data_IF_976315710870
#
_entry.id   IF_976315710870
#
_cell.length_a   1.000
_cell.length_b   1.000
_cell.length_c   1.000
_cell.angle_alpha   90.00
_cell.angle_beta   90.00
_cell.angle_gamma   90.00
#
_symmetry.space_group_name_H-M   'P 1'
#
loop_
_entity.id
_entity.type
_entity.pdbx_description
1 polymer ?
#
# COMPACT_ATOMS: atom_id res chain seq x y z
N UNK A 1 -30.03 22.01 -11.15
CA UNK A 1 -31.20 21.45 -10.96
C UNK A 1 -32.49 21.60 -10.47
N UNK A 2 -32.96 21.50 -11.37
CA UNK A 2 -35.28 21.60 -11.34
C UNK A 2 -35.85 20.83 -10.35
N UNK A 3 -35.14 19.56 -10.02
CA UNK A 3 -35.65 18.96 -8.77
C UNK A 3 -34.59 18.90 -7.53
N UNK A 4 -33.85 19.61 -7.49
CA UNK A 4 -33.07 19.18 -6.12
C UNK A 4 -33.43 20.02 -4.59
N UNK A 5 -33.57 19.42 -4.14
CA UNK A 5 -33.86 19.91 -3.07
C UNK A 5 -32.82 20.72 -1.67
N UNK A 6 -31.78 20.87 -2.77
CA UNK A 6 -30.78 22.29 -2.15
C UNK A 6 -29.40 20.73 -1.42
N UNK A 7 -28.66 21.70 -0.78
CA UNK A 7 -27.64 20.85 -0.09
C UNK A 7 -28.06 20.48 1.48
N UNK A 8 -27.71 19.29 1.79
CA UNK A 8 -28.14 18.38 3.56
C UNK A 8 -26.35 18.35 3.74
N UNK A 9 -26.98 18.93 4.57
CA UNK A 9 -25.93 19.13 5.59
C UNK A 9 -26.60 19.03 7.69
N UNK A 10 -26.10 17.91 7.90
CA UNK A 10 -26.13 18.20 9.20
C UNK A 10 -25.44 19.35 10.73
N UNK A 11 -23.80 19.42 9.30
CA UNK A 11 -23.25 20.37 10.49
C UNK A 11 -22.45 21.15 9.28
N UNK A 12 -21.61 22.43 9.86
CA UNK A 12 -20.94 22.87 8.84
C UNK A 12 -19.17 22.23 8.53
N UNK A 13 -18.86 21.07 9.26
CA UNK A 13 -17.82 20.56 8.71
C UNK A 13 -17.63 19.40 10.31
N UNK A 14 -16.26 18.72 10.53
CA UNK A 14 -15.94 17.94 11.47
C UNK A 14 -14.81 19.18 11.96
N UNK A 15 -15.13 19.69 12.93
CA UNK A 15 -14.05 20.74 13.69
C UNK A 15 -12.82 20.09 14.28
N UNK A 16 -13.04 18.86 14.43
CA UNK A 16 -11.77 18.01 15.18
C UNK A 16 -10.86 17.56 14.24
N UNK A 17 -11.30 17.79 12.49
CA UNK A 17 -10.35 17.46 11.38
C UNK A 17 -9.86 18.43 10.97
N UNK A 18 -10.53 19.77 11.42
CA UNK A 18 -10.53 20.99 10.48
C UNK A 18 -9.26 22.00 11.78
N UNK A 19 -9.64 21.33 12.54
CA UNK A 19 -8.61 21.67 13.79
C UNK A 19 -6.73 20.93 13.64
N UNK A 20 -7.00 19.71 13.35
CA UNK A 20 -5.79 19.23 12.95
C UNK A 20 -5.19 19.52 11.85
N UNK A 21 -6.23 19.50 10.35
CA UNK A 21 -5.09 20.18 9.70
C UNK A 21 -4.97 21.91 9.81
N UNK A 22 -6.00 22.89 10.39
CA UNK A 22 -4.99 23.84 10.51
C UNK A 22 -3.59 23.99 11.66
N UNK A 23 -3.54 22.89 12.46
CA UNK A 23 -2.42 22.75 13.36
C UNK A 23 -0.93 22.02 12.42
N UNK A 24 -1.33 21.47 11.46
CA UNK A 24 -0.27 20.87 10.81
C UNK A 24 -0.06 22.22 9.66
N UNK A 25 -0.72 22.89 8.84
CA UNK A 25 -0.64 23.88 8.31
C UNK A 25 -0.01 24.72 8.73
N UNK A 26 -0.14 25.53 10.21
CA UNK A 26 0.52 26.29 11.11
C UNK A 26 1.90 25.77 11.22
N UNK A 27 2.37 24.82 12.00
CA UNK A 27 3.23 24.15 11.95
C UNK A 27 4.61 23.83 10.81
N UNK A 28 3.53 23.50 9.75
CA UNK A 28 4.97 23.43 8.60
C UNK A 28 5.05 24.54 8.17
N UNK A 29 3.84 25.72 8.13
CA UNK A 29 4.20 26.91 7.14
C UNK A 29 4.06 26.08 5.42
N UNK A 30 4.43 27.60 4.79
CA UNK A 30 4.27 27.04 2.86
C UNK A 30 5.52 26.36 2.77
N UNK A 31 6.75 26.72 3.32
CA UNK A 31 7.87 26.07 3.08
C UNK A 31 8.06 24.43 2.99
N UNK A 32 7.53 24.23 4.57
CA UNK A 32 7.43 22.71 4.93
C UNK A 32 6.30 21.67 4.63
N UNK A 33 5.41 22.76 3.64
CA UNK A 33 4.03 21.97 2.94
C UNK A 33 4.81 22.01 1.82
N UNK A 34 5.48 22.58 0.99
CA UNK A 34 6.10 22.16 -0.09
C UNK A 34 7.39 21.32 -0.44
N UNK A 35 8.40 21.27 1.18
CA UNK A 35 9.14 20.82 1.15
C UNK A 35 8.73 19.09 1.33
N UNK A 36 7.62 18.74 2.30
CA UNK A 36 6.90 17.62 2.92
C UNK A 36 6.20 16.95 0.81
N UNK A 37 5.62 17.44 0.32
CA UNK A 37 5.00 17.32 -1.34
C UNK A 37 6.45 17.34 -2.10
N UNK A 38 7.15 17.85 -2.33
CA UNK A 38 8.37 17.34 -3.17
C UNK A 38 9.10 16.15 -2.74
N UNK A 39 9.57 16.22 -1.48
CA UNK A 39 9.90 14.77 -0.68
C UNK A 39 8.92 13.56 -0.99
N UNK A 40 7.88 13.71 -0.99
CA UNK A 40 6.71 12.90 -1.29
C UNK A 40 7.25 12.43 -2.96
N UNK A 41 6.83 13.40 -3.68
CA UNK A 41 7.14 12.96 -5.03
C UNK A 41 8.67 12.59 -5.91
N UNK A 42 9.73 12.82 -4.73
CA UNK A 42 11.37 12.14 -5.34
C UNK A 42 11.22 10.60 -4.54
N UNK A 43 10.51 10.42 -3.20
CA UNK A 43 10.67 9.27 -2.79
C UNK A 43 9.72 8.37 -3.77
N UNK A 44 8.44 8.67 -4.20
CA UNK A 44 8.02 7.62 -4.86
C UNK A 44 8.71 7.42 -6.22
N UNK A 45 8.96 8.39 -7.00
CA UNK A 45 9.71 8.19 -8.42
C UNK A 45 10.92 7.45 -8.35
N UNK A 46 11.97 7.71 -6.85
CA UNK A 46 12.73 7.10 -6.49
C UNK A 46 13.12 5.14 -6.81
N UNK A 47 11.54 4.68 -5.61
CA UNK A 47 11.37 3.38 -5.58
C UNK A 47 10.65 2.95 -6.97
N UNK A 48 10.01 3.65 -7.51
CA UNK A 48 9.43 3.46 -9.14
C UNK A 48 10.77 2.94 -9.76
N UNK A 49 11.36 4.03 -10.37
CA UNK A 49 12.95 3.64 -10.88
C UNK A 49 13.45 2.42 -10.35
N UNK A 50 13.60 2.21 -9.01
CA UNK A 50 14.63 1.06 -8.26
C UNK A 50 13.57 -0.41 -8.72
N UNK A 51 12.36 -0.37 -8.45
CA UNK A 51 11.32 -1.66 -9.36
C UNK A 51 10.82 -2.26 -10.29
N UNK A 52 11.06 -1.31 -11.36
CA UNK A 52 10.48 -1.01 -12.72
C UNK A 52 11.11 -2.36 -12.97
N UNK A 53 12.49 -3.21 -13.10
CA UNK A 53 12.67 -4.53 -13.51
C UNK A 53 12.39 -5.54 -13.46
N UNK A 54 11.50 -5.50 -11.95
CA UNK A 54 11.57 -6.93 -11.58
C UNK A 54 10.19 -7.08 -11.65
N UNK A 55 9.39 -5.83 -11.16
CA UNK A 55 8.07 -5.65 -11.40
C UNK A 55 7.43 -5.07 -12.81
N UNK A 56 6.01 -5.46 -12.91
CA UNK A 56 5.47 -4.75 -14.11
C UNK A 56 4.96 -3.52 -13.84
N UNK A 57 5.30 -2.67 -14.39
CA UNK A 57 5.22 -0.91 -14.42
C UNK A 57 3.90 -0.58 -15.92
N UNK A 58 2.64 -0.47 -15.75
CA UNK A 58 1.75 0.00 -16.12
C UNK A 58 1.85 1.51 -16.93
N UNK A 59 2.29 2.04 -15.58
CA UNK A 59 2.43 3.41 -16.51
C UNK A 59 4.30 3.88 -15.73
N UNK A 60 4.66 3.91 -17.11
CA UNK A 60 6.52 4.06 -16.71
C UNK A 60 6.21 5.59 -17.48
N UNK A 61 6.28 6.68 -16.13
CA UNK A 61 6.32 7.83 -16.79
C UNK A 61 6.46 8.42 -15.01
N UNK A 62 6.61 9.67 -15.09
CA UNK A 62 6.97 10.17 -13.76
C UNK A 62 5.93 10.50 -12.71
N UNK A 63 5.86 9.61 -11.93
CA UNK A 63 4.73 9.79 -10.87
C UNK A 63 4.82 10.70 -10.13
N UNK A 64 3.46 11.07 -9.39
CA UNK A 64 3.17 12.09 -8.09
C UNK A 64 3.61 11.52 -6.54
N UNK A 65 2.96 11.26 -5.88
CA UNK A 65 3.22 11.04 -4.89
C UNK A 65 3.00 9.41 -4.38
N UNK A 66 2.81 8.59 -5.30
CA UNK A 66 2.09 6.83 -5.84
C UNK A 66 2.69 6.56 -6.68
N UNK A 67 3.03 5.40 -7.57
CA UNK A 67 2.94 5.01 -8.62
C UNK A 67 2.33 3.42 -7.72
N UNK A 68 1.82 2.64 -9.07
CA UNK A 68 1.06 1.34 -9.60
C UNK A 68 2.42 0.39 -10.19
N UNK A 69 2.27 -0.37 -9.34
CA UNK A 69 2.99 -2.03 -9.83
C UNK A 69 1.82 -3.24 -10.22
N UNK A 70 2.42 -3.73 -11.48
CA UNK A 70 1.83 -4.52 -11.67
C UNK A 70 1.39 -5.89 -11.74
N UNK A 71 2.08 -6.63 -10.97
CA UNK A 71 2.69 -7.51 -10.01
C UNK A 71 3.95 -8.29 -10.83
N UNK A 72 4.68 -9.02 -10.76
CA UNK A 72 5.91 -9.56 -10.70
C UNK A 72 5.76 -9.79 -12.60
N UNK A 73 7.23 -9.15 -12.95
CA UNK A 73 7.62 -9.69 -14.57
C UNK A 73 7.58 -11.45 -15.00
N UNK A 74 8.58 -11.35 -13.48
CA UNK A 74 9.00 -12.97 -14.04
C UNK A 74 8.23 -14.11 -12.63
N UNK A 75 7.44 -14.61 -12.56
CA UNK A 75 7.06 -15.46 -11.32
C UNK A 75 6.85 -17.16 -12.35
N UNK A 76 7.69 -17.99 -11.83
CA UNK A 76 8.00 -19.17 -11.79
C UNK A 76 6.72 -20.03 -13.14
N UNK A 77 5.39 -19.64 -12.76
CA UNK A 77 4.03 -20.16 -13.30
C UNK A 77 3.04 -19.56 -13.19
N UNK A 78 3.18 -18.15 -13.39
CA UNK A 78 2.11 -17.26 -12.93
C UNK A 78 1.12 -17.34 -11.59
N UNK A 79 1.33 -18.37 -10.47
CA UNK A 79 1.02 -18.46 -9.04
C UNK A 79 1.39 -17.81 -8.36
N UNK A 80 2.06 -17.12 -8.15
CA UNK A 80 2.17 -15.70 -7.09
C UNK A 80 1.41 -14.98 -7.22
N UNK A 81 0.56 -14.33 -6.68
CA UNK A 81 0.00 -13.20 -6.30
C UNK A 81 0.23 -12.21 -5.80
N UNK A 82 -0.17 -10.60 -6.19
CA UNK A 82 0.47 -9.76 -5.41
C UNK A 82 0.07 -9.59 -3.74
N UNK A 83 -1.27 -10.53 -3.56
CA UNK A 83 -1.37 -10.78 -2.22
C UNK A 83 -0.18 -11.24 -1.47
N UNK A 84 0.73 -12.39 -1.95
CA UNK A 84 1.51 -13.21 -1.61
C UNK A 84 2.86 -11.92 -1.24
N UNK A 85 2.68 -11.61 -2.55
CA UNK A 85 3.92 -10.24 -2.28
C UNK A 85 3.89 -9.46 -1.00
N UNK A 86 2.51 -8.84 -0.80
CA UNK A 86 2.52 -8.08 0.50
C UNK A 86 2.57 -9.00 1.77
N UNK A 87 1.71 -10.57 1.72
CA UNK A 87 1.79 -11.04 2.92
C UNK A 87 3.72 -11.59 3.55
N UNK A 88 4.53 -11.79 2.52
CA UNK A 88 5.70 -11.60 2.55
C UNK A 88 6.13 -10.45 3.06
N UNK A 89 6.29 -9.19 2.70
CA UNK A 89 6.72 -8.06 3.14
C UNK A 89 6.20 -8.27 4.75
N UNK A 90 5.17 -8.44 4.99
CA UNK A 90 4.99 -8.83 6.63
C UNK A 90 5.87 -9.45 7.42
N UNK A 91 6.51 -9.95 6.75
CA UNK A 91 7.38 -10.93 7.29
C UNK A 91 9.06 -10.48 7.20
N UNK A 92 9.31 -9.65 6.60
CA UNK A 92 10.17 -8.71 6.25
C UNK A 92 9.98 -7.31 7.18
N UNK A 93 9.17 -7.22 7.55
CA UNK A 93 8.75 -6.16 8.81
C UNK A 93 7.95 -4.74 8.52
N UNK A 94 8.03 -4.49 6.72
CA UNK A 94 6.89 -3.84 6.27
C UNK A 94 5.63 -4.01 6.16
N UNK A 95 4.91 -2.60 6.38
CA UNK A 95 3.73 -2.38 5.81
C UNK A 95 3.24 -2.80 4.85
N UNK A 96 2.71 -3.65 4.24
CA UNK A 96 2.35 -3.99 2.97
C UNK A 96 1.74 -2.82 2.03
N UNK A 97 1.76 -2.42 1.19
CA UNK A 97 0.99 -1.34 0.25
C UNK A 97 -0.36 -1.65 -0.24
N UNK A 98 -1.38 -1.33 -0.87
CA UNK A 98 -2.41 -1.62 -1.06
C UNK A 98 -2.07 -2.44 -2.01
N UNK A 99 -3.38 -3.65 -2.38
CA UNK A 99 -3.55 -4.48 -2.92
C UNK A 99 -4.52 -4.80 -3.57
N UNK A 100 -4.67 -4.90 -4.70
CA UNK A 100 -5.60 -4.76 -6.11
C UNK A 100 -6.46 -3.76 -6.73
N UNK A 101 -5.95 -2.80 -6.43
CA UNK A 101 -6.24 -1.46 -6.74
C UNK A 101 -5.03 -0.53 -6.97
N UNK A 102 -5.49 0.68 -8.01
CA UNK A 102 -6.95 0.62 -8.73
C UNK A 102 -7.15 -0.82 -9.30
N UNK A 103 -8.22 -0.93 -9.58
CA UNK A 103 -9.31 -2.06 -10.60
C UNK A 103 -8.61 -2.44 -12.06
N UNK A 104 -8.64 -1.47 -12.60
CA UNK A 104 -8.06 -1.20 -13.88
C UNK A 104 -6.40 -1.69 -14.34
N UNK A 105 -6.24 -1.78 -13.13
CA UNK A 105 -4.26 -2.43 -13.02
C UNK A 105 -4.47 -3.95 -12.41
N UNK A 106 -4.34 -5.10 -13.34
CA UNK A 106 -4.30 -6.28 -13.00
C UNK A 106 -2.86 -6.40 -12.00
N UNK A 107 -3.76 -7.30 -10.50
CA UNK A 107 -2.39 -7.88 -10.30
C UNK A 107 -1.72 -6.20 -9.58
N UNK A 108 -2.48 -4.98 -9.23
CA UNK A 108 -2.30 -3.81 -9.01
C UNK A 108 -1.53 -4.28 -7.13
N UNK A 109 -0.37 -3.12 -7.11
CA UNK A 109 0.11 -3.45 -6.11
C UNK A 109 0.55 -1.72 -6.26
N UNK A 110 -0.54 -0.77 -5.38
CA UNK A 110 0.18 0.49 -5.09
C UNK A 110 0.87 0.90 -4.12
N UNK A 111 2.07 1.42 -4.46
CA UNK A 111 3.17 2.51 -3.54
C UNK A 111 3.24 3.82 -2.98
N UNK A 112 2.71 3.91 -1.67
CA UNK A 112 3.11 5.83 -1.62
C UNK A 112 3.84 5.44 -0.34
N UNK A 113 5.02 5.93 -0.32
CA UNK A 113 6.27 6.51 0.35
C UNK A 113 5.93 7.89 0.59
N UNK A 114 6.01 7.88 1.90
CA UNK A 114 5.41 9.49 2.45
C UNK A 114 6.59 10.02 2.70
N UNK A 115 6.75 11.46 2.88
CA UNK A 115 7.96 12.30 3.13
C UNK A 115 8.96 11.78 3.63
N UNK A 116 8.17 11.38 5.22
CA UNK A 116 8.89 10.86 6.12
C UNK A 116 9.81 9.89 6.39
N UNK A 117 9.47 9.12 5.32
CA UNK A 117 10.51 7.81 4.98
C UNK A 117 11.88 8.29 4.97
N UNK A 118 13.03 8.29 4.90
CA UNK A 118 14.44 8.36 5.19
C UNK A 118 14.92 7.78 3.69
N UNK A 119 15.91 7.86 2.92
CA UNK A 119 16.68 6.91 1.90
C UNK A 119 16.91 5.71 2.52
N UNK A 120 17.31 5.60 3.47
CA UNK A 120 17.77 3.72 4.49
C UNK A 120 16.32 3.48 4.50
N UNK A 121 15.40 3.49 4.84
CA UNK A 121 14.01 3.07 5.18
C UNK A 121 13.56 2.51 2.91
N UNK A 122 14.00 3.58 2.65
CA UNK A 122 13.58 3.53 0.83
C UNK A 122 14.33 2.35 0.65
N UNK A 123 15.55 2.04 0.76
CA UNK A 123 16.61 1.40 0.28
C UNK A 123 16.20 0.14 0.58
N UNK A 124 15.59 -0.28 2.12
CA UNK A 124 15.47 -1.46 2.96
C UNK A 124 14.15 -2.01 1.94
N UNK A 125 13.04 -1.21 1.45
CA UNK A 125 12.08 -1.80 1.48
C UNK A 125 12.42 -2.33 -0.04
N UNK A 126 13.52 -1.19 -1.39
CA UNK A 126 13.84 -1.72 -2.49
C UNK A 126 14.23 -2.93 -2.08
N UNK A 127 15.55 -3.46 -0.60
CA UNK A 127 15.60 -4.52 -1.16
C UNK A 127 14.80 -5.56 -0.68
N UNK A 128 13.88 -5.16 0.16
CA UNK A 128 13.11 -6.26 0.18
C UNK A 128 12.06 -7.18 -0.89
N UNK A 129 11.21 -6.09 -1.57
CA UNK A 129 10.91 -5.98 -2.72
C UNK A 129 11.72 -6.91 -4.05
N UNK A 130 13.13 -6.95 -4.14
CA UNK A 130 13.48 -7.31 -5.02
C UNK A 130 14.40 -8.60 -4.71
N UNK A 131 14.27 -9.36 -3.20
CA UNK A 131 14.60 -10.31 -2.90
C UNK A 131 12.99 -10.93 -2.66
N UNK A 132 11.74 -10.75 -2.59
CA UNK A 132 10.50 -11.01 -3.02
C UNK A 132 10.40 -11.45 -4.68
N UNK A 133 10.75 -11.03 -5.46
CA UNK A 133 10.92 -11.07 -6.71
C UNK A 133 12.37 -12.25 -7.04
N UNK A 134 12.99 -12.67 -6.34
CA UNK A 134 14.18 -13.23 -5.94
C UNK A 134 13.34 -14.89 -6.05
N UNK A 135 12.43 -14.73 -4.56
CA UNK A 135 12.32 -15.58 -3.88
C UNK A 135 10.88 -16.55 -4.95
N UNK A 136 10.00 -15.27 -5.61
CA UNK A 136 9.15 -16.19 -6.58
C UNK A 136 9.66 -16.63 -7.73
N UNK A 137 11.05 -16.18 -8.31
CA UNK A 137 11.93 -17.50 -9.01
C UNK A 137 11.90 -18.67 -8.83
N UNK A 138 12.50 -18.65 -7.66
CA UNK A 138 13.64 -19.80 -7.40
C UNK A 138 12.81 -20.66 -6.24
N UNK A 139 12.08 -20.07 -5.28
CA UNK A 139 11.34 -20.97 -4.43
C UNK A 139 9.57 -20.18 -3.99
N UNK A 140 9.03 -20.39 -5.02
CA UNK A 140 8.04 -19.56 -4.70
C UNK A 140 7.07 -19.98 -3.40
N UNK A 141 6.94 -21.00 -2.88
CA UNK A 141 6.12 -21.29 -1.57
C UNK A 141 6.69 -21.07 -0.55
N UNK A 142 7.74 -20.06 -0.67
CA UNK A 142 8.16 -19.08 0.57
C UNK A 142 7.12 -17.92 0.44
N UNK A 143 6.41 -17.67 -0.50
CA UNK A 143 5.49 -16.57 -0.93
C UNK A 143 4.30 -17.38 -0.36
N UNK A 144 4.24 -18.40 -1.39
CA UNK A 144 2.55 -18.75 -1.15
C UNK A 144 2.18 -19.33 -0.05
N UNK A 145 3.38 -19.31 1.26
CA UNK A 145 2.92 -19.52 2.54
C UNK A 145 2.99 -18.45 3.64
N UNK A 146 3.52 -17.20 2.96
CA UNK A 146 3.76 -15.80 3.72
C UNK A 146 2.04 -16.09 4.61
N UNK A 147 2.12 -15.10 5.35
CA UNK A 147 3.61 -15.10 6.40
C UNK A 147 3.58 -15.52 7.42
N UNK A 148 4.72 -16.00 7.84
CA UNK A 148 5.19 -17.09 8.85
C UNK A 148 5.59 -16.66 9.84
N UNK A 149 6.13 -15.42 10.39
CA UNK A 149 6.40 -14.94 11.33
C UNK A 149 5.74 -14.17 12.46
N UNK A 150 4.48 -13.61 11.58
CA UNK A 150 3.08 -12.91 12.23
C UNK A 150 2.46 -14.00 13.37
N UNK A 151 1.52 -13.49 14.16
CA UNK A 151 1.20 -14.16 14.88
C UNK A 151 -0.15 -14.96 14.49
N UNK A 152 -0.92 -13.97 13.63
CA UNK A 152 -1.64 -14.68 12.81
C UNK A 152 -1.22 -14.56 11.61
N UNK A 153 -1.48 -15.90 10.85
CA UNK A 153 -0.65 -16.46 9.59
C UNK A 153 -2.45 -16.08 8.34
N UNK A 154 -2.39 -16.70 7.63
CA UNK A 154 -3.72 -16.32 6.47
C UNK A 154 -4.99 -16.67 7.39
N UNK A 155 -6.02 -15.79 7.90
CA UNK A 155 -7.40 -15.87 7.99
C UNK A 155 -8.08 -17.09 7.04
N UNK A 156 -9.29 -17.42 7.04
CA UNK A 156 -10.36 -17.19 5.88
C UNK A 156 -11.01 -16.34 5.79
N UNK A 157 -10.88 -15.69 5.09
CA UNK A 157 -11.25 -14.48 4.77
C UNK A 157 -12.98 -14.84 3.76
N UNK A 158 -12.94 -15.69 3.60
CA UNK A 158 -14.45 -16.52 2.79
C UNK A 158 -15.06 -16.90 4.22
N UNK A 159 -14.84 -17.44 4.80
CA UNK A 159 -15.56 -17.91 6.07
C UNK A 159 -16.20 -16.99 6.66
N UNK A 160 -14.71 -15.99 6.86
CA UNK A 160 -15.08 -15.06 7.76
C UNK A 160 -16.76 -13.68 7.33
N UNK A 161 -15.86 -13.65 5.94
CA UNK A 161 -17.73 -13.17 5.31
C UNK A 161 -18.57 -13.38 5.26
N UNK A 162 -18.91 -14.98 5.37
CA UNK A 162 -20.21 -15.62 4.57
C UNK A 162 -20.65 -16.35 6.06
N UNK A 163 -19.82 -16.60 7.30
CA UNK A 163 -20.29 -16.84 8.46
C UNK A 163 -19.22 -15.83 10.02
N UNK A 164 -20.75 -14.55 9.92
CA UNK A 164 -20.15 -13.37 10.55
C UNK A 164 -20.51 -14.33 12.47
N UNK A 165 -19.95 -13.84 13.19
CA UNK A 165 -19.82 -14.00 14.53
C UNK A 165 -19.73 -12.38 15.03
N UNK A 166 -20.99 -11.99 15.54
CA UNK A 166 -20.72 -10.54 15.59
C UNK A 166 -21.29 -10.62 17.01
N UNK A 167 -21.14 -11.88 17.74
CA UNK A 167 -21.21 -11.40 19.33
C UNK A 167 -19.85 -12.17 19.92
N UNK A 168 -19.52 -11.41 20.96
CA UNK A 168 -18.30 -12.39 21.92
C UNK A 168 -19.20 -12.88 22.66
N UNK A 169 -18.49 -13.94 22.67
CA UNK A 169 -18.73 -14.89 23.66
C UNK A 169 -17.75 -15.69 24.40
N UNK A 170 -17.70 -14.69 25.82
CA UNK A 170 -16.68 -15.41 26.93
C UNK A 170 -16.69 -16.75 27.13
N UNK A 171 -15.45 -17.56 26.78
CA UNK A 171 -14.68 -18.64 26.44
C UNK A 171 -15.57 -19.79 26.82
N UNK A 172 -15.26 -20.65 25.27
CA UNK A 172 -15.47 -22.26 25.53
C UNK A 172 -14.16 -22.74 25.65
#
# INVERSE_FOLDING_TARGET
MEHSIGRMKDFQGHFGILMRALTYILTMGSDGLKCASTTAVLNANYLQAQLKDDYNLPHDFICKHEFVLGGLKDDCDGQVKTLDVAKRLLDMGFHPPTVYFPLIVHEALMVEPTETEPKQTLDEFVAAMKQIAQEARENKDILLEAPITTVVRRPDETEAAKNLILTFKKGE
#
